data_IF_796742782362
#
_entry.id   IF_796742782362
#
_cell.length_a   1.000
_cell.length_b   1.000
_cell.length_c   1.000
_cell.angle_alpha   90.00
_cell.angle_beta   90.00
_cell.angle_gamma   90.00
#
_symmetry.space_group_name_H-M   'P 1'
#
loop_
_entity.id
_entity.type
_entity.pdbx_description
1 polymer ?
#
# COMPACT_ATOMS: atom_id res chain seq x y z
N UNK A 1 -10.43 -30.87 8.15
CA UNK A 1 -10.07 -29.42 7.24
C UNK A 1 -9.97 -28.28 7.95
N UNK A 2 -10.77 -27.78 9.50
CA UNK A 2 -10.99 -26.56 10.08
C UNK A 2 -9.88 -26.72 11.05
N UNK A 3 -9.49 -27.10 11.61
CA UNK A 3 -8.33 -27.26 12.28
C UNK A 3 -7.48 -26.82 11.84
N UNK A 4 -6.89 -26.95 10.34
CA UNK A 4 -5.72 -26.75 9.55
C UNK A 4 -5.48 -25.33 9.11
N UNK A 5 -7.55 -24.98 8.70
CA UNK A 5 -7.44 -23.36 8.55
C UNK A 5 -7.54 -22.44 9.32
N UNK A 6 -7.62 -23.02 10.74
CA UNK A 6 -7.72 -21.86 11.86
C UNK A 6 -6.07 -21.58 12.09
N UNK A 7 -5.34 -22.94 11.92
CA UNK A 7 -3.76 -23.26 12.36
C UNK A 7 -2.91 -21.85 11.38
N UNK A 8 -3.22 -22.05 10.32
CA UNK A 8 -2.92 -21.06 8.87
C UNK A 8 -2.61 -19.40 9.49
N UNK A 9 -4.39 -18.93 9.74
CA UNK A 9 -4.58 -17.68 9.78
C UNK A 9 -3.95 -17.15 10.96
N UNK A 10 -3.99 -17.94 12.37
CA UNK A 10 -2.78 -17.69 13.66
C UNK A 10 -1.09 -17.40 13.09
N UNK A 11 -0.78 -18.35 11.96
CA UNK A 11 0.69 -17.64 11.70
C UNK A 11 0.44 -16.49 10.91
N UNK A 12 -0.77 -16.11 10.42
CA UNK A 12 -0.78 -14.69 9.75
C UNK A 12 -0.73 -13.57 10.39
N UNK A 13 -1.85 -13.82 11.44
CA UNK A 13 -2.01 -13.13 13.10
C UNK A 13 -0.57 -12.85 13.61
N UNK A 14 0.29 -13.79 13.87
CA UNK A 14 1.70 -13.61 14.33
C UNK A 14 2.54 -12.86 13.69
N UNK A 15 2.50 -12.95 12.30
CA UNK A 15 3.21 -11.86 11.50
C UNK A 15 2.69 -10.51 11.08
N UNK A 16 1.72 -10.61 11.62
CA UNK A 16 1.15 -8.77 11.97
C UNK A 16 1.61 -8.69 13.21
N UNK A 17 1.41 -9.13 14.24
CA UNK A 17 2.53 -8.83 15.60
C UNK A 17 3.45 -8.67 15.13
N UNK A 18 4.50 -9.33 14.74
CA UNK A 18 5.40 -8.87 14.43
C UNK A 18 5.83 -7.52 13.63
N UNK A 19 5.41 -7.46 12.43
CA UNK A 19 5.51 -6.47 11.60
C UNK A 19 5.11 -5.34 12.55
N UNK A 20 3.57 -5.49 13.69
CA UNK A 20 3.65 -4.43 14.47
C UNK A 20 4.53 -3.92 15.79
N UNK A 21 5.39 -5.13 16.10
CA UNK A 21 6.78 -4.82 17.07
C UNK A 21 7.93 -4.06 16.66
N UNK A 22 7.83 -4.37 14.98
CA UNK A 22 9.09 -3.90 14.11
C UNK A 22 9.30 -2.52 13.43
N UNK A 23 7.66 -2.11 13.16
CA UNK A 23 7.41 -0.92 12.70
C UNK A 23 7.10 -0.20 13.13
N UNK A 24 6.49 -0.24 14.83
CA UNK A 24 5.58 0.55 15.95
C UNK A 24 6.30 2.02 16.23
N UNK A 25 7.93 2.31 15.83
CA UNK A 25 8.67 3.57 16.29
C UNK A 25 7.72 4.65 15.01
N UNK A 26 7.22 3.44 13.91
CA UNK A 26 7.07 5.05 12.42
C UNK A 26 5.72 5.38 13.14
N UNK A 27 4.82 5.05 13.81
CA UNK A 27 3.58 5.70 14.31
C UNK A 27 3.88 6.97 14.67
N UNK A 28 4.88 7.20 15.36
CA UNK A 28 5.56 8.42 16.18
C UNK A 28 6.43 9.71 15.51
N UNK A 29 6.69 8.76 13.99
CA UNK A 29 7.08 10.06 12.83
C UNK A 29 6.56 10.93 12.64
N UNK A 30 7.08 12.62 12.29
CA UNK A 30 6.42 13.59 11.74
C UNK A 30 6.94 13.09 10.18
N UNK A 31 6.09 14.25 9.86
CA UNK A 31 6.26 14.24 7.97
C UNK A 31 7.32 14.70 8.00
N UNK A 32 8.36 14.40 6.93
CA UNK A 32 9.73 14.65 6.59
C UNK A 32 9.99 14.91 5.29
N UNK A 33 10.98 15.74 4.95
CA UNK A 33 11.46 16.00 3.34
C UNK A 33 10.44 16.37 2.28
N UNK A 34 9.72 15.71 1.22
CA UNK A 34 9.06 15.70 0.00
C UNK A 34 7.15 15.33 0.45
N UNK A 35 7.28 14.96 1.92
CA UNK A 35 5.98 14.83 2.35
C UNK A 35 5.24 15.81 1.85
N UNK A 36 5.96 17.38 2.91
CA UNK A 36 5.37 18.31 2.57
C UNK A 36 4.73 19.22 0.99
N UNK A 37 5.42 18.51 0.33
CA UNK A 37 5.15 18.71 -1.11
C UNK A 37 4.24 18.24 -1.71
N UNK A 38 4.08 16.78 -1.32
CA UNK A 38 3.06 15.79 -1.89
C UNK A 38 1.98 16.07 -1.32
N UNK A 39 1.89 16.69 0.53
CA UNK A 39 0.86 17.18 1.22
C UNK A 39 -0.09 18.53 0.58
N UNK A 40 1.41 19.34 0.18
CA UNK A 40 0.28 20.72 -0.80
C UNK A 40 0.25 20.14 -2.16
N UNK A 41 0.18 19.04 -2.87
CA UNK A 41 -0.20 18.83 -4.32
C UNK A 41 -1.52 17.67 -3.96
N UNK A 42 -1.60 17.49 -3.00
CA UNK A 42 -2.91 16.70 -2.65
C UNK A 42 -4.27 17.00 -2.30
N UNK A 43 -4.22 18.52 -2.22
CA UNK A 43 -5.03 19.71 -2.02
C UNK A 43 -6.02 19.84 -2.88
N UNK A 44 -7.50 19.64 -2.84
CA UNK A 44 -8.33 19.97 -3.59
C UNK A 44 -9.30 20.67 -2.37
N UNK A 45 -9.99 21.76 -3.02
CA UNK A 45 -10.97 22.41 -2.69
C UNK A 45 -12.32 22.11 -3.55
N UNK A 46 -12.54 21.64 -4.58
CA UNK A 46 -13.40 21.07 -5.07
C UNK A 46 -13.61 20.14 -5.94
N UNK A 47 -14.64 19.85 -6.50
CA UNK A 47 -14.63 18.61 -7.06
C UNK A 47 -14.03 18.47 -8.47
N UNK A 48 -13.66 19.67 -9.04
CA UNK A 48 -13.23 19.77 -10.14
C UNK A 48 -11.76 19.73 -9.82
N UNK A 49 -10.98 20.42 -8.78
CA UNK A 49 -9.69 19.82 -8.30
C UNK A 49 -9.14 18.45 -7.67
N UNK A 50 -10.37 17.71 -7.52
CA UNK A 50 -10.10 16.60 -6.98
C UNK A 50 -10.12 15.70 -8.59
N UNK A 51 -10.88 15.33 -9.20
CA UNK A 51 -11.18 14.90 -10.70
C UNK A 51 -9.58 15.38 -11.41
N UNK A 52 -9.17 16.51 -11.06
CA UNK A 52 -7.68 16.85 -11.76
C UNK A 52 -6.56 16.30 -11.30
N UNK A 53 -6.63 15.02 -10.45
CA UNK A 53 -5.84 14.17 -9.74
C UNK A 53 -5.58 13.54 -10.72
N UNK A 54 -6.49 13.14 -11.65
CA UNK A 54 -6.60 11.52 -12.68
C UNK A 54 -6.00 12.41 -14.07
N UNK A 55 -5.70 13.96 -14.39
CA UNK A 55 -5.82 13.97 -15.12
C UNK A 55 -3.98 14.34 -15.28
N UNK A 56 -3.69 14.00 -16.99
CA UNK A 56 -2.10 13.96 -17.35
C UNK A 56 -1.23 15.41 -17.21
N UNK A 57 -2.69 16.23 -17.14
CA UNK A 57 -1.77 17.81 -16.88
C UNK A 57 -1.70 18.14 -15.62
N UNK A 58 -0.21 18.26 -15.15
CA UNK A 58 -0.45 18.47 -13.97
C UNK A 58 -0.03 19.94 -14.18
N UNK A 59 -0.88 20.61 -13.07
CA UNK A 59 -1.19 22.16 -12.74
C UNK A 59 0.60 22.85 -12.31
N UNK A 60 1.54 21.81 -11.55
CA UNK A 60 2.32 21.57 -10.75
C UNK A 60 3.73 21.45 -11.61
N UNK A 61 3.96 21.34 -12.87
CA UNK A 61 5.12 20.76 -13.46
C UNK A 61 5.69 19.18 -13.15
N UNK A 62 4.71 18.36 -12.42
CA UNK A 62 5.10 17.38 -11.63
C UNK A 62 5.25 16.28 -12.00
N UNK A 63 5.93 16.02 -12.17
CA UNK A 63 6.60 14.46 -13.69
C UNK A 63 5.83 13.18 -13.19
N UNK A 64 5.02 13.08 -12.00
CA UNK A 64 4.69 11.81 -11.69
C UNK A 64 3.25 11.50 -11.62
N UNK A 65 2.46 10.90 -13.06
CA UNK A 65 1.52 10.60 -12.26
C UNK A 65 0.92 9.32 -11.58
N UNK A 66 0.35 9.49 -10.05
CA UNK A 66 0.71 8.81 -9.28
C UNK A 66 -1.14 9.06 -8.49
N UNK A 67 -2.22 9.12 -9.05
CA UNK A 67 -3.34 9.51 -8.70
C UNK A 67 -3.76 8.87 -7.39
N UNK A 68 -3.76 7.77 -7.64
CA UNK A 68 -4.51 7.00 -6.31
C UNK A 68 -3.50 6.86 -5.08
N UNK A 69 -2.47 6.38 -5.10
CA UNK A 69 -1.35 6.18 -4.09
C UNK A 69 -0.66 7.72 -4.15
N UNK A 70 -0.79 8.35 -4.09
CA UNK A 70 -0.37 9.97 -3.51
C UNK A 70 -1.20 10.73 -3.48
N UNK A 71 -1.90 11.36 -4.19
CA UNK A 71 -2.86 12.54 -4.11
C UNK A 71 -4.14 11.81 -3.29
N UNK A 72 -5.00 11.09 -3.89
CA UNK A 72 -6.62 10.71 -3.46
C UNK A 72 -5.84 9.87 -1.99
N UNK A 73 -4.67 9.37 -1.67
CA UNK A 73 -4.56 8.98 -0.40
C UNK A 73 -3.85 9.90 0.62
N UNK A 74 -3.17 10.90 0.55
CA UNK A 74 -3.15 11.89 1.23
C UNK A 74 -4.06 12.70 1.13
N UNK A 75 -4.90 13.01 0.05
CA UNK A 75 -6.09 13.78 -0.10
C UNK A 75 -7.29 13.35 1.25
N UNK A 76 -7.81 11.94 0.78
CA UNK A 76 -8.52 11.35 1.83
C UNK A 76 -8.30 11.42 3.32
N UNK A 77 -6.85 10.91 3.55
CA UNK A 77 -6.25 11.09 4.89
C UNK A 77 -6.68 12.53 5.75
N UNK A 78 -6.33 13.46 5.05
CA UNK A 78 -5.85 14.76 5.31
C UNK A 78 -7.48 15.20 5.38
N UNK A 79 -8.75 15.15 4.82
CA UNK A 79 -10.04 15.67 5.13
C UNK A 79 -10.74 14.70 6.05
N UNK A 80 -10.33 13.44 6.02
CA UNK A 80 -10.67 12.46 7.96
C UNK A 80 -10.08 13.00 8.99
N UNK A 81 -9.02 12.65 8.97
CA UNK A 81 -7.72 13.00 10.06
C UNK A 81 -7.05 14.10 10.47
N UNK A 82 -7.07 15.22 9.41
CA UNK A 82 -6.20 16.35 9.03
C UNK A 82 -4.64 15.68 8.94
N UNK A 83 -4.17 16.97 10.17
CA UNK A 83 -2.64 17.06 9.53
C UNK A 83 -1.75 15.90 10.85
N UNK A 84 -2.41 14.54 10.90
CA UNK A 84 -2.00 14.06 12.54
C UNK A 84 -1.24 13.09 11.48
N UNK A 85 0.18 12.91 11.94
CA UNK A 85 1.06 12.04 10.41
C UNK A 85 0.64 10.08 11.16
N UNK A 86 -0.09 10.51 12.99
CA UNK A 86 -0.05 8.78 13.22
C UNK A 86 -1.09 8.18 11.89
N UNK A 87 -2.15 8.86 11.32
CA UNK A 87 -3.14 8.18 10.64
C UNK A 87 -2.61 7.85 9.15
N UNK A 88 -1.95 8.61 8.78
CA UNK A 88 -0.82 8.58 7.51
C UNK A 88 -0.43 6.94 7.67
N UNK A 89 0.56 7.13 8.58
CA UNK A 89 1.33 5.66 8.85
C UNK A 89 0.56 4.45 9.05
N UNK A 90 -0.65 4.80 9.48
CA UNK A 90 -1.71 3.85 10.11
C UNK A 90 -2.16 3.32 8.99
N UNK A 91 -2.79 3.91 8.09
CA UNK A 91 -3.24 3.56 6.61
C UNK A 91 -2.38 3.19 5.85
N UNK A 92 -0.65 3.51 5.73
CA UNK A 92 0.21 2.81 5.20
C UNK A 92 0.63 1.69 5.57
N UNK A 93 0.66 1.27 6.72
CA UNK A 93 0.61 0.17 7.68
C UNK A 93 -0.21 -1.39 7.68
N UNK A 94 -1.89 -0.85 7.22
CA UNK A 94 -2.24 -1.67 7.14
C UNK A 94 -2.63 -2.00 5.94
N UNK A 95 -2.07 -1.02 4.81
CA UNK A 95 -2.11 -1.37 3.19
C UNK A 95 -1.30 -2.57 3.23
N UNK A 96 -0.18 -2.20 3.94
CA UNK A 96 1.25 -3.13 3.79
C UNK A 96 0.85 -4.31 4.71
N UNK A 97 0.33 -4.30 5.69
CA UNK A 97 -0.29 -5.68 6.04
C UNK A 97 -0.97 -6.23 5.38
N UNK A 98 -1.89 -5.68 4.34
CA UNK A 98 -2.79 -6.11 3.23
C UNK A 98 -1.54 -6.89 2.03
N UNK A 99 -0.86 -6.44 1.72
CA UNK A 99 0.40 -7.00 1.05
C UNK A 99 0.90 -8.49 1.32
N UNK A 100 1.52 -8.47 2.98
CA UNK A 100 2.03 -9.50 3.76
C UNK A 100 0.78 -10.37 3.17
N UNK A 101 -0.50 -10.43 3.62
CA UNK A 101 -1.45 -11.41 3.18
C UNK A 101 -2.03 -11.37 1.66
N UNK A 102 -1.68 -10.81 0.82
CA UNK A 102 -1.86 -10.93 -0.67
C UNK A 102 -0.51 -11.51 -0.80
N UNK A 103 0.44 -11.47 -0.16
CA UNK A 103 1.97 -12.38 -1.21
C UNK A 103 1.38 -13.88 -0.50
N UNK A 104 0.69 -14.34 0.96
CA UNK A 104 0.66 -15.59 1.27
C UNK A 104 -0.49 -16.08 0.49
N UNK A 105 -1.08 -15.44 0.34
CA UNK A 105 -2.60 -16.02 -0.56
C UNK A 105 -1.91 -16.30 -2.11
N UNK A 106 -1.29 -15.77 -2.49
CA UNK A 106 -0.53 -15.84 -4.08
C UNK A 106 0.52 -16.96 -3.94
N UNK A 107 1.38 -16.94 -2.99
CA UNK A 107 2.31 -18.20 -2.87
C UNK A 107 1.63 -19.32 -2.51
N UNK A 108 0.74 -19.44 -1.74
CA UNK A 108 -0.19 -20.51 -1.30
C UNK A 108 -0.98 -20.78 -2.61
N UNK A 109 -1.38 -20.12 -3.40
CA UNK A 109 -2.38 -20.71 -4.86
C UNK A 109 -0.90 -21.80 -5.68
N UNK A 110 0.24 -20.69 -5.75
CA UNK A 110 0.75 -21.45 -6.61
C UNK A 110 1.74 -22.09 -6.13
N UNK A 111 2.16 -22.49 -5.14
CA UNK A 111 2.88 -23.59 -4.86
C UNK A 111 1.99 -24.77 -3.80
N UNK A 112 1.19 -24.44 -3.22
CA UNK A 112 0.09 -25.47 -3.00
C UNK A 112 0.90 -25.45 -1.37
N UNK A 113 1.37 -25.30 -0.75
CA UNK A 113 2.53 -24.95 0.00
C UNK A 113 2.30 -23.71 1.32
N UNK A 114 1.93 -24.59 2.33
CA UNK A 114 1.32 -23.33 3.42
C UNK A 114 2.59 -23.07 4.18
N UNK A 115 3.47 -24.17 4.61
CA UNK A 115 4.92 -23.94 5.17
C UNK A 115 5.66 -22.47 4.29
N UNK A 116 5.96 -23.01 3.50
CA UNK A 116 6.55 -21.99 2.13
C UNK A 116 6.14 -20.78 2.30
N UNK A 117 4.13 -20.63 1.70
CA UNK A 117 3.30 -19.08 1.67
C UNK A 117 4.22 -18.39 3.31
N UNK A 118 4.19 -18.94 4.17
CA UNK A 118 4.22 -18.30 5.95
C UNK A 118 5.86 -18.17 5.67
N UNK A 119 6.65 -18.50 5.08
CA UNK A 119 8.04 -18.50 5.06
C UNK A 119 8.41 -16.75 4.14
N UNK A 120 7.83 -16.92 3.03
CA UNK A 120 7.78 -15.69 2.25
C UNK A 120 6.83 -14.72 2.61
N UNK A 121 6.47 -14.82 3.70
CA UNK A 121 5.53 -13.82 3.65
C UNK A 121 6.01 -13.00 5.16
N UNK A 122 6.50 -13.74 5.54
CA UNK A 122 7.36 -13.65 7.09
C UNK A 122 8.50 -12.75 6.77
N UNK A 123 9.23 -13.23 5.29
CA UNK A 123 10.63 -12.66 5.05
C UNK A 123 10.19 -11.32 4.41
N UNK A 124 9.03 -11.07 3.41
CA UNK A 124 8.22 -9.52 2.77
C UNK A 124 8.55 -8.98 4.02
N UNK A 125 8.17 -8.85 5.43
CA UNK A 125 7.42 -8.96 6.67
C UNK A 125 8.63 -8.17 7.39
N UNK A 126 9.71 -8.72 7.34
CA UNK A 126 11.27 -8.81 7.46
C UNK A 126 11.78 -7.42 6.64
N UNK A 127 11.57 -7.18 5.38
CA UNK A 127 12.33 -6.48 4.77
C UNK A 127 12.86 -5.34 4.81
N UNK A 128 13.81 -4.92 5.28
CA UNK A 128 14.48 -3.49 5.54
C UNK A 128 14.09 -2.71 4.71
N UNK A 129 13.66 -3.07 3.36
CA UNK A 129 13.55 -2.20 2.14
C UNK A 129 11.71 -1.68 2.60
N UNK A 130 10.98 -2.16 3.59
CA UNK A 130 9.66 -1.86 4.01
C UNK A 130 9.88 -1.00 4.75
N UNK A 131 11.02 -0.82 5.79
CA UNK A 131 11.12 -0.09 6.70
C UNK A 131 11.35 1.76 5.96
N UNK A 132 12.16 1.50 4.99
CA UNK A 132 12.36 2.70 4.01
C UNK A 132 11.25 3.38 3.77
N UNK A 133 10.46 2.46 2.94
CA UNK A 133 9.07 2.96 2.37
C UNK A 133 7.67 3.37 3.50
N UNK A 134 7.85 2.72 4.68
CA UNK A 134 6.88 2.74 5.39
C UNK A 134 7.18 4.58 6.50
N UNK A 135 8.66 4.57 6.31
CA UNK A 135 9.03 5.68 7.28
C UNK A 135 8.37 7.36 6.34
N UNK A 136 8.25 7.70 5.23
CA UNK A 136 8.17 8.32 4.43
C UNK A 136 6.08 8.16 3.63
N UNK A 137 5.80 9.42 4.39
CA UNK A 137 4.15 9.44 3.80
C UNK A 137 3.96 9.48 2.26
N UNK A 138 4.84 10.53 1.82
CA UNK A 138 4.89 10.50 0.41
C UNK A 138 5.32 8.90 -0.81
N UNK A 139 5.94 7.85 0.30
CA UNK A 139 6.80 6.84 -0.40
C UNK A 139 5.43 5.50 -0.11
N UNK A 140 4.35 5.95 0.44
CA UNK A 140 2.90 4.99 0.31
C UNK A 140 2.97 4.91 -0.93
N UNK A 141 3.03 5.75 -2.17
CA UNK A 141 2.83 5.35 -3.32
C UNK A 141 3.80 3.52 -4.05
N UNK A 142 4.71 3.39 -3.23
CA UNK A 142 5.61 1.46 -3.53
C UNK A 142 4.45 0.99 -2.86
N UNK A 143 4.31 1.09 -1.71
CA UNK A 143 3.18 0.55 -0.54
C UNK A 143 1.81 0.32 -1.62
N UNK A 144 1.15 0.81 -1.89
CA UNK A 144 -0.08 1.50 -2.68
C UNK A 144 -0.16 0.44 -3.94
N UNK A 145 1.10 0.83 -5.05
CA UNK A 145 1.21 0.01 -6.23
C UNK A 145 1.47 -1.39 -5.78
N UNK A 146 2.18 -1.92 -4.79
CA UNK A 146 2.22 -3.22 -4.18
C UNK A 146 1.32 -3.69 -4.36
N UNK A 147 -0.04 -3.75 -3.25
CA UNK A 147 -0.76 -3.66 -3.08
C UNK A 147 -2.07 -4.27 -4.60
N UNK A 148 -2.21 -3.23 -5.51
CA UNK A 148 -2.77 -3.36 -6.97
C UNK A 148 -2.05 -4.21 -7.42
N UNK A 149 -0.60 -4.11 -7.59
CA UNK A 149 0.23 -5.22 -8.20
C UNK A 149 -0.32 -6.98 -7.71
N UNK A 150 -0.24 -7.26 -6.76
CA UNK A 150 -0.76 -7.91 -6.04
C UNK A 150 -1.73 -8.58 -6.24
N UNK A 151 -2.53 -7.40 -5.95
CA UNK A 151 -4.50 -7.72 -6.50
C UNK A 151 -4.20 -8.23 -7.77
N UNK A 152 -3.85 -7.57 -8.82
CA UNK A 152 -3.85 -8.02 -10.50
C UNK A 152 -3.35 -9.64 -10.70
N UNK A 153 -2.02 -10.12 -9.74
CA UNK A 153 -1.41 -11.53 -10.01
C UNK A 153 -2.34 -12.50 -9.12
N UNK A 154 -2.79 -12.17 -8.31
CA UNK A 154 -3.66 -12.92 -7.09
C UNK A 154 -5.20 -13.25 -8.28
N UNK A 155 -5.93 -12.38 -8.99
CA UNK A 155 -7.11 -11.90 -9.77
C UNK A 155 -6.72 -12.82 -11.00
N UNK A 156 -5.35 -12.36 -11.73
CA UNK A 156 -5.12 -13.25 -12.72
C UNK A 156 -4.96 -14.68 -12.37
N UNK A 157 -4.11 -15.19 -12.08
CA UNK A 157 -4.48 -16.18 -11.27
C UNK A 157 -5.68 -17.00 -10.98
N UNK A 158 -6.58 -16.45 -10.37
CA UNK A 158 -8.27 -17.15 -10.25
C UNK A 158 -9.03 -16.82 -11.27
N UNK A 159 -8.59 -16.02 -12.42
CA UNK A 159 -9.25 -16.28 -13.73
C UNK A 159 -10.37 -15.30 -13.67
N UNK A 160 -9.79 -14.29 -12.81
CA UNK A 160 -11.16 -12.95 -12.83
C UNK A 160 -11.00 -12.24 -13.93
N UNK A 161 -11.94 -11.54 -14.53
CA UNK A 161 -12.19 -10.25 -15.47
C UNK A 161 -11.76 -8.93 -14.97
N UNK A 162 -12.14 -8.86 -13.68
CA UNK A 162 -11.41 -7.76 -12.89
C UNK A 162 -9.85 -7.22 -13.05
N UNK A 163 -9.34 -8.21 -13.37
CA UNK A 163 -7.59 -7.66 -13.42
C UNK A 163 -7.65 -6.92 -13.58
N UNK A 164 -7.86 -6.02 -15.11
CA UNK A 164 -7.49 -4.92 -15.44
C UNK A 164 -7.51 -3.79 -15.01
N UNK A 165 -8.65 -3.55 -13.62
CA UNK A 165 -8.99 -2.45 -13.35
C UNK A 165 -7.81 -2.31 -12.29
N UNK A 166 -7.34 -3.00 -11.55
CA UNK A 166 -6.05 -3.28 -10.78
C UNK A 166 -4.91 -3.21 -10.96
N UNK A 167 -5.09 -3.85 -12.22
CA UNK A 167 -3.34 -3.30 -13.30
C UNK A 167 -3.35 -1.78 -13.49
N UNK A 168 -4.74 -1.05 -13.89
CA UNK A 168 -4.64 0.15 -14.05
C UNK A 168 -4.10 0.92 -12.84
N UNK A 169 -5.10 0.57 -11.81
CA UNK A 169 -4.41 1.22 -10.51
C UNK A 169 -3.52 1.44 -10.24
N UNK A 170 -2.46 -0.23 -10.68
CA UNK A 170 -1.12 -0.26 -10.12
C UNK A 170 0.39 0.63 -11.11
N UNK A 171 -0.47 0.58 -12.17
CA UNK A 171 0.28 1.59 -13.48
C UNK A 171 0.74 3.15 -12.73
N UNK A 172 1.91 3.26 -12.35
CA UNK A 172 2.19 5.02 -12.04
C UNK A 172 3.09 5.70 -13.73
N UNK A 173 2.73 6.44 -14.08
CA UNK A 173 3.31 6.97 -15.29
C UNK A 173 4.08 8.14 -14.94
N UNK A 174 5.86 8.06 -15.67
CA UNK A 174 6.67 8.85 -15.83
C UNK A 174 6.23 9.72 -16.67
N UNK A 175 5.54 11.14 -16.91
CA UNK A 175 4.95 12.11 -18.01
C UNK A 175 6.69 12.81 -18.21
N UNK A 176 7.10 12.55 -19.42
CA UNK A 176 8.26 12.98 -20.05
C UNK A 176 8.14 14.88 -19.96
#
# INVERSE_FOLDING_TARGET
MLRRLISRYRLILLIFIVAILLYHPLFSLFFFQDDFFHLKMAQANTVSDFINFFSFKNSYSYAFYRPLTTQVFLFMTKSIFGYQPFYYHLIAFIVFCANIFLIYKIVLFILKNNNFSVIVSLLYALSSANMTTLSYISAFEEIGMAFFFFLTILFYLQKRNCVWIFLVFGMGFRLA
#
